data_IF_834725979468
#
_entry.id   IF_834725979468
#
_cell.length_a   1.000
_cell.length_b   1.000
_cell.length_c   1.000
_cell.angle_alpha   90.00
_cell.angle_beta   90.00
_cell.angle_gamma   90.00
#
_symmetry.space_group_name_H-M   'P 1'
#
loop_
_entity.id
_entity.type
_entity.pdbx_description
1 polymer ?
#
# COMPACT_ATOMS: atom_id res chain seq x y z
N UNK A 1 -12.29 -12.67 1.50
CA UNK A 1 -12.34 -11.54 2.09
C UNK A 1 -11.95 -10.40 1.53
N UNK A 2 -12.49 -10.64 0.20
CA UNK A 2 -12.05 -9.78 -0.81
C UNK A 2 -12.91 -8.34 -1.52
N UNK A 3 -13.96 -8.59 -1.02
CA UNK A 3 -15.18 -7.29 -1.91
C UNK A 3 -14.48 -5.76 -1.43
N UNK A 4 -14.16 -5.69 -0.14
CA UNK A 4 -13.65 -4.12 -0.32
C UNK A 4 -12.23 -3.94 -1.07
N UNK A 5 -11.51 -4.57 -1.32
CA UNK A 5 -10.78 -4.42 -2.36
C UNK A 5 -10.83 -4.26 -3.71
N UNK A 6 -11.27 -5.38 -3.90
CA UNK A 6 -11.99 -5.29 -5.38
C UNK A 6 -12.80 -4.26 -5.31
N UNK A 7 -13.72 -3.52 -4.80
CA UNK A 7 -14.98 -2.27 -4.98
C UNK A 7 -13.90 -1.08 -4.99
N UNK A 8 -12.66 -0.37 -4.34
CA UNK A 8 -11.71 0.22 -4.42
C UNK A 8 -11.59 0.42 -5.52
N UNK A 9 -10.79 -1.06 -6.20
CA UNK A 9 -10.45 -1.15 -7.27
C UNK A 9 -11.21 -0.64 -8.79
N UNK A 10 -12.50 -1.33 -8.30
CA UNK A 10 -13.39 -0.70 -9.11
C UNK A 10 -13.88 0.50 -8.88
N UNK A 11 -14.10 1.48 -8.27
CA UNK A 11 -14.06 2.65 -8.04
C UNK A 11 -12.88 3.23 -8.32
N UNK A 12 -11.77 2.66 -8.73
CA UNK A 12 -10.30 3.34 -9.09
C UNK A 12 -10.03 4.71 -7.79
N UNK A 13 -9.61 4.09 -6.41
CA UNK A 13 -9.64 4.87 -5.59
C UNK A 13 -8.15 4.49 -4.74
N UNK A 14 -6.97 4.71 -5.19
CA UNK A 14 -5.86 3.80 -5.01
C UNK A 14 -5.98 4.35 -3.82
N UNK A 15 -5.37 4.73 -2.53
CA UNK A 15 -6.20 4.94 -1.62
C UNK A 15 -6.69 3.82 -0.31
N UNK A 16 -7.61 4.06 -1.34
CA UNK A 16 -8.52 2.97 -0.29
C UNK A 16 -8.50 1.62 -0.73
N UNK A 17 -7.77 1.07 -1.90
CA UNK A 17 -6.84 -0.31 -2.06
C UNK A 17 -5.87 -0.20 -1.21
N UNK A 18 -4.97 0.54 -1.45
CA UNK A 18 -4.00 0.09 -0.47
C UNK A 18 -4.11 -0.13 1.24
N UNK A 19 -5.07 0.33 1.37
CA UNK A 19 -5.19 0.34 2.73
C UNK A 19 -5.97 -0.73 3.16
N UNK A 20 -7.31 -1.39 1.94
CA UNK A 20 -7.71 -2.48 2.39
C UNK A 20 -6.73 -3.43 2.05
N UNK A 21 -5.93 -3.63 0.91
CA UNK A 21 -4.73 -4.60 0.69
C UNK A 21 -3.55 -4.67 1.92
N UNK A 22 -3.35 -3.76 2.47
CA UNK A 22 -2.69 -3.99 3.63
C UNK A 22 -3.42 -4.13 5.10
N UNK A 23 -4.59 -3.85 5.10
CA UNK A 23 -5.44 -4.74 5.94
C UNK A 23 -5.53 -6.27 5.72
N UNK A 24 -5.77 -6.53 4.57
CA UNK A 24 -5.64 -7.80 4.34
C UNK A 24 -4.89 -9.20 4.54
N UNK A 25 -3.78 -7.95 4.25
CA UNK A 25 -2.01 -8.65 4.40
C UNK A 25 -1.54 -9.23 6.04
N UNK A 26 -2.21 -8.25 6.83
CA UNK A 26 -1.70 -8.46 8.45
C UNK A 26 -3.05 -9.39 8.97
N UNK A 27 -4.33 -9.75 8.35
CA UNK A 27 -5.20 -10.99 8.25
C UNK A 27 -4.15 -12.29 7.75
N UNK A 28 -3.87 -12.47 7.04
CA UNK A 28 -3.27 -13.11 6.81
C UNK A 28 -2.04 -13.64 6.96
N UNK A 29 -1.61 -12.92 7.36
CA UNK A 29 0.39 -12.93 8.35
C UNK A 29 -0.47 -13.58 9.80
N UNK A 30 -1.45 -13.25 10.16
CA UNK A 30 -2.02 -13.89 11.73
C UNK A 30 -2.38 -15.40 11.51
N UNK A 31 -2.55 -15.74 9.87
CA UNK A 31 -3.41 -17.07 9.61
C UNK A 31 -2.05 -18.09 9.17
N UNK A 32 -0.43 -17.56 8.92
CA UNK A 32 -0.07 -18.36 8.66
C UNK A 32 0.33 -18.34 6.86
N UNK A 33 -0.49 -17.63 6.06
CA UNK A 33 -0.58 -17.84 4.98
C UNK A 33 0.68 -16.86 4.30
N UNK A 34 2.02 -17.08 4.05
CA UNK A 34 3.34 -16.42 4.19
C UNK A 34 3.11 -15.91 2.61
N UNK A 35 2.79 -16.48 1.83
CA UNK A 35 2.57 -16.45 0.55
C UNK A 35 1.96 -14.88 -0.06
N UNK A 36 0.92 -15.56 0.68
CA UNK A 36 -0.56 -14.18 0.29
C UNK A 36 -0.25 -13.35 0.86
N UNK A 37 0.24 -12.89 1.87
CA UNK A 37 0.96 -12.04 2.99
C UNK A 37 1.90 -11.11 1.57
N UNK A 38 2.64 -11.47 1.07
CA UNK A 38 3.64 -10.78 0.46
C UNK A 38 3.08 -10.27 -0.85
N UNK A 39 2.13 -11.14 -1.56
CA UNK A 39 1.54 -10.63 -2.81
C UNK A 39 0.61 -9.79 -2.44
N UNK A 40 0.02 -9.45 -0.81
CA UNK A 40 -0.95 -8.29 -0.18
C UNK A 40 -0.59 -6.75 -0.24
N UNK A 41 0.61 -7.25 0.38
CA UNK A 41 1.78 -6.17 0.23
C UNK A 41 2.51 -5.72 -0.72
N UNK A 42 2.94 -6.64 -1.91
CA UNK A 42 3.31 -5.88 -2.79
C UNK A 42 2.20 -5.40 -3.74
N UNK A 43 0.99 -5.49 -3.90
CA UNK A 43 -0.63 -4.61 -4.56
C UNK A 43 -0.42 -3.60 -3.32
N UNK A 44 0.03 -3.17 -2.48
CA UNK A 44 -0.51 -2.41 -1.42
C UNK A 44 1.13 -1.10 -2.23
N UNK A 45 1.91 -1.71 -2.28
CA UNK A 45 3.26 -1.08 -2.69
C UNK A 45 2.48 -0.27 -3.77
N UNK A 46 2.59 -1.15 -4.87
CA UNK A 46 2.02 -0.74 -6.45
C UNK A 46 1.23 1.01 -6.45
N UNK A 47 -0.10 -0.01 -5.65
CA UNK A 47 -0.85 1.25 -5.66
C UNK A 47 -0.53 2.67 -4.53
N UNK A 48 0.62 2.64 -3.91
CA UNK A 48 0.93 3.86 -3.01
C UNK A 48 1.72 4.45 -4.03
N UNK A 49 2.87 3.78 -4.84
CA UNK A 49 3.63 4.42 -5.88
C UNK A 49 2.60 5.05 -7.15
N UNK A 50 1.38 5.04 -7.31
CA UNK A 50 0.26 5.00 -8.16
C UNK A 50 -0.10 6.55 -7.85
N UNK A 51 -0.24 6.20 -6.42
CA UNK A 51 -0.79 7.85 -5.80
C UNK A 51 0.39 8.94 -5.72
N UNK A 52 1.67 8.22 -5.06
CA UNK A 52 2.96 9.35 -5.60
C UNK A 52 3.07 9.92 -6.37
N UNK A 53 2.81 8.81 -7.52
CA UNK A 53 3.44 9.36 -9.09
C UNK A 53 2.43 10.52 -10.07
N UNK A 54 0.91 10.54 -8.91
CA UNK A 54 0.12 11.68 -9.28
C UNK A 54 -0.04 12.99 -8.63
N UNK A 55 0.69 12.75 -7.38
CA UNK A 55 1.02 13.65 -6.43
C UNK A 55 2.02 14.94 -7.12
N UNK A 56 1.72 16.21 -7.34
CA UNK A 56 2.76 17.30 -7.92
C UNK A 56 3.07 17.52 -7.12
N UNK A 57 2.58 17.70 -5.60
CA UNK A 57 3.37 18.80 -5.06
C UNK A 57 4.07 17.90 -3.85
N UNK A 58 5.38 18.34 -4.06
CA UNK A 58 6.28 18.05 -3.21
C UNK A 58 5.87 17.12 -1.53
N UNK A 59 5.66 18.83 -1.14
CA UNK A 59 4.98 18.00 0.54
C UNK A 59 3.88 17.29 0.71
N UNK A 60 3.19 16.79 -0.72
CA UNK A 60 1.99 15.59 -0.20
C UNK A 60 2.60 14.32 0.16
N UNK A 61 3.55 14.62 -1.49
CA UNK A 61 4.85 13.31 -1.70
C UNK A 61 5.31 12.65 -0.91
N UNK A 62 6.16 13.80 -0.45
CA UNK A 62 7.16 12.95 1.10
C UNK A 62 5.73 13.32 2.27
N UNK A 63 4.55 13.85 2.70
CA UNK A 63 3.93 13.72 3.71
C UNK A 63 3.83 11.78 3.57
N UNK A 64 3.19 11.58 2.00
CA UNK A 64 2.27 10.48 1.88
C UNK A 64 3.19 9.40 2.27
N UNK A 65 4.61 9.62 1.50
CA UNK A 65 5.94 8.45 1.63
C UNK A 65 6.63 8.16 2.98
N UNK A 66 6.14 9.09 3.77
CA UNK A 66 6.96 9.14 4.88
C UNK A 66 5.76 9.04 6.64
N UNK A 67 4.77 8.75 5.93
CA UNK A 67 3.44 8.14 6.95
C UNK A 67 3.98 6.91 7.59
N UNK A 68 3.43 6.21 8.77
CA UNK A 68 3.60 5.38 9.08
C UNK A 68 3.16 4.18 8.79
N UNK A 69 1.90 4.23 8.17
CA UNK A 69 1.35 3.02 7.43
C UNK A 69 2.11 2.90 6.25
N UNK A 70 2.49 3.95 5.67
CA UNK A 70 3.56 3.33 4.38
C UNK A 70 4.53 3.01 4.21
N UNK A 71 5.62 3.42 5.47
CA UNK A 71 6.30 3.19 6.14
C UNK A 71 6.03 1.10 6.73
N UNK A 72 5.01 1.11 7.23
CA UNK A 72 4.91 -0.38 8.13
C UNK A 72 4.46 -1.32 6.42
N UNK A 73 3.89 -0.73 5.45
CA UNK A 73 3.67 -1.80 4.24
C UNK A 73 5.18 -2.17 3.39
N UNK A 74 6.42 -1.02 3.44
CA UNK A 74 7.49 -1.65 3.22
C UNK A 74 8.25 -2.44 3.60
N UNK A 75 7.93 -2.20 5.37
CA UNK A 75 8.69 -2.80 6.22
C UNK A 75 8.38 -4.67 6.54
N UNK A 76 6.93 -4.35 6.28
CA UNK A 76 6.10 -5.98 5.67
C UNK A 76 7.09 -6.44 4.71
N UNK A 77 7.24 -6.30 3.52
CA UNK A 77 8.02 -6.76 2.23
C UNK A 77 9.96 -6.09 2.39
N UNK A 78 10.08 -6.01 3.60
CA UNK A 78 11.54 -5.83 3.96
C UNK A 78 11.84 -5.25 3.22
N UNK A 79 11.66 -3.89 2.68
CA UNK A 79 11.86 -2.84 1.13
C UNK A 79 11.76 -1.64 1.98
N UNK A 80 12.34 -0.03 1.50
CA UNK A 80 12.33 1.27 1.83
C UNK A 80 11.03 1.78 0.86
N UNK A 81 10.08 2.48 1.41
CA UNK A 81 9.87 3.41 0.42
C UNK A 81 10.60 3.94 -0.47
N UNK A 82 9.73 4.19 -2.01
CA UNK A 82 10.51 5.36 -2.31
C UNK A 82 11.10 6.46 -2.35
N UNK A 83 12.36 7.14 -2.73
CA UNK A 83 12.44 8.82 -2.63
C UNK A 83 11.43 9.48 -2.88
N UNK A 84 11.27 10.76 -2.11
CA UNK A 84 10.31 11.54 -2.40
C UNK A 84 10.87 11.92 -3.87
N UNK A 85 10.13 12.46 -5.09
CA UNK A 85 10.76 13.20 -6.36
C UNK A 85 11.10 14.62 -6.11
N UNK A 86 12.39 15.17 -6.43
CA UNK A 86 13.48 16.36 -6.07
C UNK A 86 12.27 17.56 -6.61
#
# INVERSE_FOLDING_TARGET
MDASASLAEQLGTPREVWIARSALGRVLGKLGRDNEVEAQFVKAADAIETVASKLRTRALNHSLLSSETVRAVYKALGRQPPLPIA
#
